data_IF_695395663301
#
_entry.id   IF_695395663301
#
_cell.length_a   1.000
_cell.length_b   1.000
_cell.length_c   1.000
_cell.angle_alpha   90.00
_cell.angle_beta   90.00
_cell.angle_gamma   90.00
#
_symmetry.space_group_name_H-M   'P 1'
#
loop_
_entity.id
_entity.type
_entity.pdbx_description
1 polymer ?
#
# COMPACT_ATOMS: atom_id res chain seq x y z
N UNK A 1 34.59 -9.27 9.89
CA UNK A 1 33.35 -10.13 10.10
C UNK A 1 31.81 -9.17 9.93
N UNK A 2 32.13 -7.83 10.34
CA UNK A 2 30.58 -7.23 10.52
C UNK A 2 29.82 -6.98 9.04
N UNK A 3 30.92 -6.80 8.17
CA UNK A 3 30.69 -6.36 6.67
C UNK A 3 29.48 -7.65 6.39
N UNK A 4 29.80 -8.93 6.02
CA UNK A 4 29.42 -9.44 5.68
C UNK A 4 27.79 -10.49 6.21
N UNK A 5 27.98 -9.46 7.61
CA UNK A 5 26.62 -10.22 8.55
C UNK A 5 25.03 -9.28 7.95
N UNK A 6 25.75 -7.93 7.95
CA UNK A 6 24.87 -6.80 7.35
C UNK A 6 24.77 -7.22 5.69
N UNK A 7 25.27 -7.39 4.96
CA UNK A 7 25.09 -8.18 3.46
C UNK A 7 23.96 -9.26 3.37
N UNK A 8 24.29 -9.98 4.43
CA UNK A 8 23.66 -11.17 4.45
C UNK A 8 21.76 -11.32 5.41
N UNK A 9 21.76 -10.01 6.34
CA UNK A 9 21.25 -9.32 6.40
C UNK A 9 19.92 -8.70 5.30
N UNK A 10 20.64 -7.58 4.43
CA UNK A 10 19.81 -7.21 3.36
C UNK A 10 19.30 -8.03 2.32
N UNK A 11 20.05 -9.76 1.93
CA UNK A 11 19.77 -10.02 1.35
C UNK A 11 18.47 -10.95 1.81
N UNK A 12 18.75 -11.38 3.13
CA UNK A 12 17.71 -12.14 3.59
C UNK A 12 16.47 -11.26 3.88
N UNK A 13 16.42 -9.70 4.15
CA UNK A 13 15.29 -9.24 3.77
C UNK A 13 14.68 -8.95 2.43
N UNK A 14 15.78 -8.69 1.81
CA UNK A 14 15.17 -8.70 0.21
C UNK A 14 14.18 -9.65 -0.69
N UNK A 15 14.66 -10.96 -0.37
CA UNK A 15 14.25 -12.12 -0.63
C UNK A 15 12.68 -12.72 0.27
N UNK A 16 12.59 -12.43 1.35
CA UNK A 16 11.40 -11.68 2.34
C UNK A 16 10.32 -11.24 1.74
N UNK A 17 10.79 -10.06 1.56
CA UNK A 17 9.90 -9.10 0.28
C UNK A 17 9.25 -9.35 -0.50
N UNK A 18 10.36 -10.02 -1.84
CA UNK A 18 10.06 -10.69 -2.63
C UNK A 18 8.85 -11.64 -2.65
N UNK A 19 8.99 -12.79 -1.86
CA UNK A 19 8.15 -13.77 -1.32
C UNK A 19 6.66 -12.93 -1.06
N UNK A 20 6.74 -12.34 -0.24
CA UNK A 20 5.92 -11.63 0.26
C UNK A 20 4.79 -10.60 -0.60
N UNK A 21 5.54 -10.21 -1.71
CA UNK A 21 4.70 -9.68 -2.65
C UNK A 21 4.35 -10.63 -3.84
N UNK A 22 5.05 -11.83 -4.19
CA UNK A 22 4.20 -12.64 -4.63
C UNK A 22 3.31 -13.20 -4.52
N UNK A 23 3.39 -13.61 -2.72
CA UNK A 23 1.74 -14.15 -2.36
C UNK A 23 0.90 -13.32 -2.69
N UNK A 24 1.22 -11.87 -2.18
CA UNK A 24 0.08 -11.37 -2.30
C UNK A 24 -0.50 -11.05 -3.55
N UNK A 25 0.52 -10.73 -4.90
CA UNK A 25 0.06 -10.55 -5.83
C UNK A 25 -0.98 -12.19 -6.54
N UNK A 26 -0.31 -13.11 -6.20
CA UNK A 26 -1.10 -14.79 -6.25
C UNK A 26 -2.55 -14.17 -5.63
N UNK A 27 -3.03 -14.05 -4.26
CA UNK A 27 -4.10 -13.89 -3.70
C UNK A 27 -4.72 -13.06 -4.48
N UNK A 28 -4.55 -11.87 -4.94
CA UNK A 28 -4.91 -10.90 -5.69
C UNK A 28 -5.48 -11.41 -7.19
N UNK A 29 -4.73 -11.89 -7.66
CA UNK A 29 -5.07 -13.16 -9.01
C UNK A 29 -6.57 -14.31 -9.15
N UNK A 30 -6.28 -14.48 -7.24
CA UNK A 30 -7.30 -16.03 -7.39
C UNK A 30 -8.54 -14.67 -6.73
N UNK A 31 -8.27 -13.90 -5.59
CA UNK A 31 -9.47 -13.05 -5.94
C UNK A 31 -10.01 -12.11 -7.04
N UNK A 32 -10.38 -12.45 -8.38
CA UNK A 32 -10.57 -11.92 -9.00
C UNK A 32 -11.45 -10.76 -8.76
N UNK A 33 -10.78 -9.96 -8.43
CA UNK A 33 -11.83 -8.50 -7.94
C UNK A 33 -12.49 -8.51 -9.20
N UNK A 34 -14.13 -7.84 -8.95
CA UNK A 34 -14.76 -8.47 -10.41
C UNK A 34 -14.92 -7.28 -10.61
N UNK A 35 -13.96 -6.35 -11.16
CA UNK A 35 -14.06 -5.21 -12.14
C UNK A 35 -14.90 -4.82 -12.80
N UNK A 36 -15.55 -5.38 -13.47
CA UNK A 36 -16.51 -5.57 -14.38
C UNK A 36 -17.86 -5.97 -14.16
N UNK A 37 -17.86 -6.82 -12.46
CA UNK A 37 -19.62 -7.16 -12.24
C UNK A 37 -20.00 -5.76 -11.84
N UNK A 38 -19.85 -4.92 -11.76
CA UNK A 38 -19.98 -3.15 -11.51
C UNK A 38 -20.16 -2.37 -12.60
N UNK A 39 -19.46 -3.05 -13.91
CA UNK A 39 -19.71 -1.94 -15.06
C UNK A 39 -20.87 -2.26 -16.05
N UNK A 40 -21.70 -3.67 -16.01
CA UNK A 40 -22.86 -3.80 -17.00
C UNK A 40 -23.95 -2.98 -16.54
N UNK A 41 -23.83 -2.06 -17.70
CA UNK A 41 -25.49 -1.38 -16.98
C UNK A 41 -25.32 0.28 -16.17
N UNK A 42 -24.28 0.58 -16.40
CA UNK A 42 -23.47 1.81 -16.11
C UNK A 42 -24.80 3.02 -16.98
N UNK A 43 -25.33 3.43 -16.69
CA UNK A 43 -25.98 4.53 -17.93
C UNK A 43 -25.11 5.11 -17.99
N UNK A 44 -24.62 5.42 -19.54
CA UNK A 44 -24.06 6.29 -20.20
C UNK A 44 -24.42 7.65 -19.80
N UNK A 45 -25.22 8.48 -18.39
CA UNK A 45 -25.61 9.19 -18.13
C UNK A 45 -24.17 10.23 -17.62
N UNK A 46 -23.96 11.56 -18.10
CA UNK A 46 -23.17 12.28 -17.59
C UNK A 46 -22.64 12.48 -16.28
N UNK A 47 -21.62 12.83 -15.86
CA UNK A 47 -21.54 12.93 -14.33
C UNK A 47 -22.10 13.92 -14.08
N UNK A 48 -23.62 14.30 -12.97
CA UNK A 48 -24.20 15.07 -12.86
C UNK A 48 -23.03 16.46 -12.39
N UNK A 49 -23.46 17.58 -13.00
CA UNK A 49 -23.30 18.79 -12.61
C UNK A 49 -23.02 19.21 -11.19
N UNK A 50 -24.02 18.84 -10.66
CA UNK A 50 -23.98 18.85 -9.06
C UNK A 50 -23.29 18.34 -8.13
N UNK A 51 -22.69 19.34 -7.04
CA UNK A 51 -21.98 18.33 -6.33
C UNK A 51 -22.32 16.90 -5.74
N UNK A 52 -21.80 16.47 -5.86
CA UNK A 52 -22.26 14.81 -5.14
C UNK A 52 -22.38 14.92 -3.85
N UNK A 53 -23.21 15.23 -3.11
CA UNK A 53 -23.36 15.30 -1.55
C UNK A 53 -22.79 13.57 -1.02
N UNK A 54 -21.93 13.04 -0.40
CA UNK A 54 -22.01 11.81 0.12
C UNK A 54 -21.20 11.24 -0.75
N UNK A 55 -20.47 11.72 -1.74
CA UNK A 55 -19.77 10.71 -2.96
C UNK A 55 -18.51 10.41 -1.56
N UNK A 56 -17.72 11.23 -0.73
CA UNK A 56 -17.00 10.70 -0.17
C UNK A 56 -17.29 9.79 0.53
N UNK A 57 -18.50 9.60 1.48
CA UNK A 57 -18.93 8.81 2.64
C UNK A 57 -19.50 7.58 1.53
N UNK A 58 -19.72 7.58 0.64
CA UNK A 58 -20.22 6.21 -0.23
C UNK A 58 -18.60 5.53 -0.67
N UNK A 59 -17.20 6.60 -1.34
CA UNK A 59 -16.39 5.97 -1.44
C UNK A 59 -15.84 5.17 -0.48
N UNK A 60 -15.86 6.15 0.74
CA UNK A 60 -15.27 5.55 2.36
C UNK A 60 -15.89 3.99 2.14
N UNK A 61 -17.00 4.15 2.50
CA UNK A 61 -17.93 2.88 2.93
C UNK A 61 -17.63 1.90 1.96
N UNK A 62 -17.34 2.24 0.40
CA UNK A 62 -17.28 0.88 -0.27
C UNK A 62 -15.69 0.29 -0.22
N UNK A 63 -14.81 1.21 0.34
CA UNK A 63 -13.20 1.38 0.75
C UNK A 63 -13.43 0.09 2.28
N UNK A 64 -14.05 0.55 2.84
CA UNK A 64 -14.35 -0.70 3.88
C UNK A 64 -14.77 -1.70 4.13
N UNK A 65 -16.00 -2.17 3.08
CA UNK A 65 -16.41 -2.98 2.70
C UNK A 65 -15.53 -4.24 2.08
N UNK A 66 -15.06 -3.28 0.87
CA UNK A 66 -14.49 -4.73 0.17
C UNK A 66 -13.11 -3.78 -0.70
N UNK A 67 -12.73 -2.76 0.06
CA UNK A 67 -11.49 -2.77 -0.01
C UNK A 67 -10.18 -2.27 1.11
N UNK A 68 -10.66 -3.49 2.52
CA UNK A 68 -10.21 -2.60 3.84
C UNK A 68 -8.72 -3.15 4.05
N UNK A 69 -8.61 -4.07 3.54
CA UNK A 69 -7.30 -4.55 3.59
C UNK A 69 -6.18 -3.37 2.76
N UNK A 70 -6.66 -3.16 1.70
CA UNK A 70 -5.62 -2.26 0.98
C UNK A 70 -5.44 -0.79 1.85
N UNK A 71 -6.62 -0.30 2.13
CA UNK A 71 -6.59 0.70 2.66
C UNK A 71 -5.81 0.76 3.95
N UNK A 72 -5.47 0.03 4.90
CA UNK A 72 -5.13 -0.59 5.86
C UNK A 72 -3.75 -0.64 5.28
N UNK A 73 -2.99 -1.44 4.72
CA UNK A 73 -1.75 -1.84 3.93
C UNK A 73 -1.04 -0.52 4.15
N UNK A 74 -2.22 0.66 2.66
CA UNK A 74 -1.78 1.95 2.37
C UNK A 74 -1.05 2.60 3.68
N UNK A 75 -2.11 2.90 4.65
CA UNK A 75 -1.70 3.45 6.16
C UNK A 75 -0.74 3.40 6.40
N UNK A 76 -0.11 1.62 6.71
CA UNK A 76 1.39 1.29 7.12
C UNK A 76 2.51 1.79 6.48
N UNK A 77 2.45 1.82 4.91
CA UNK A 77 3.14 2.10 4.00
C UNK A 77 3.25 3.41 4.28
N UNK A 78 2.21 4.60 3.91
CA UNK A 78 2.46 6.07 4.98
C UNK A 78 3.54 6.07 6.11
N UNK A 79 3.24 5.24 7.14
CA UNK A 79 3.68 5.37 8.26
C UNK A 79 5.37 4.98 8.00
N UNK A 80 5.56 3.64 7.40
CA UNK A 80 6.74 3.51 7.39
C UNK A 80 7.53 4.67 6.64
N UNK A 81 7.31 5.09 5.47
CA UNK A 81 7.48 6.02 4.32
C UNK A 81 8.43 7.59 5.28
N UNK A 82 7.42 7.73 6.39
CA UNK A 82 7.04 8.77 7.63
C UNK A 82 8.80 8.44 8.41
N UNK A 83 9.12 7.02 8.85
CA UNK A 83 10.01 7.06 9.63
C UNK A 83 11.18 6.97 8.57
N UNK A 84 10.99 6.38 7.81
CA UNK A 84 12.40 6.43 6.36
C UNK A 84 12.52 7.70 6.35
N UNK A 85 11.90 8.63 6.28
CA UNK A 85 12.05 10.01 6.32
C UNK A 85 12.94 10.59 7.50
N UNK A 86 12.52 10.27 8.42
CA UNK A 86 13.49 10.62 9.58
C UNK A 86 14.25 9.99 10.06
N UNK A 87 14.40 8.93 9.80
CA UNK A 87 16.02 8.03 9.07
C UNK A 87 16.76 8.85 8.75
N UNK A 88 16.78 9.27 7.60
CA UNK A 88 17.43 9.96 6.51
C UNK A 88 17.72 11.59 6.87
N UNK A 89 16.64 12.16 7.82
CA UNK A 89 17.34 13.28 8.66
C UNK A 89 18.35 13.20 10.20
N UNK A 90 18.13 12.21 10.63
CA UNK A 90 18.93 11.94 11.57
C UNK A 90 20.58 11.94 11.54
N UNK A 91 21.44 13.40 12.17
CA UNK A 91 22.45 13.56 11.90
C UNK A 91 23.49 12.16 12.06
N UNK A 92 24.15 12.18 11.71
CA UNK A 92 25.88 11.52 12.24
C UNK A 92 26.27 12.36 12.97
N UNK A 93 25.82 11.19 13.95
CA UNK A 93 26.67 11.56 15.55
C UNK A 93 27.97 11.82 15.32
N UNK A 94 28.87 12.75 14.71
CA UNK A 94 30.02 12.96 14.43
C UNK A 94 30.85 12.19 15.34
N UNK A 95 31.68 11.56 14.94
CA UNK A 95 32.55 10.62 15.62
C UNK A 95 33.60 11.36 16.24
N UNK A 96 33.57 11.71 17.83
CA UNK A 96 34.67 12.52 18.35
C UNK A 96 35.68 11.73 18.70
N UNK A 97 37.15 12.60 17.97
CA UNK A 97 37.62 12.72 18.41
C UNK A 97 38.52 12.68 19.99
#
# INVERSE_FOLDING_TARGET
>A
MRRKGLELGSALASVIILCITFLFSTLVLAETFPILKYAPGIPRRLIPTQPFEGLSQGVSRFLWENRALDVTTQAFVIVVAIICCLALLKPEEAEGT
#
